data_IF_811314101729
#
_entry.id   IF_811314101729
#
_cell.length_a   1.000
_cell.length_b   1.000
_cell.length_c   1.000
_cell.angle_alpha   90.00
_cell.angle_beta   90.00
_cell.angle_gamma   90.00
#
_symmetry.space_group_name_H-M   'P 1'
#
loop_
_entity.id
_entity.type
_entity.pdbx_description
1 polymer ?
#
# COMPACT_ATOMS: atom_id res chain seq x y z
N UNK A 1 -3.22 -54.78 18.14
CA UNK A 1 -3.34 -53.51 19.41
C UNK A 1 -2.03 -52.71 19.61
N UNK A 2 -2.12 -51.96 18.68
CA UNK A 2 -2.64 -50.66 19.88
C UNK A 2 -1.38 -50.37 21.17
N UNK A 3 -0.88 -49.06 20.84
CA UNK A 3 -1.29 -48.31 21.06
C UNK A 3 -0.16 -47.01 20.95
N UNK A 4 -0.75 -45.84 20.68
CA UNK A 4 -0.16 -44.75 19.73
C UNK A 4 0.98 -43.64 21.28
N UNK A 5 2.41 -43.95 20.60
CA UNK A 5 2.13 -42.01 21.53
C UNK A 5 2.61 -41.58 20.01
N UNK A 6 1.86 -40.40 20.00
CA UNK A 6 1.81 -39.19 19.12
C UNK A 6 2.88 -37.98 19.78
N UNK A 7 3.76 -37.57 19.01
CA UNK A 7 4.38 -36.31 19.34
C UNK A 7 3.72 -35.09 18.42
N UNK A 8 2.43 -34.81 18.96
CA UNK A 8 2.76 -33.14 18.28
C UNK A 8 3.69 -32.71 18.61
N UNK A 9 4.52 -31.87 17.54
CA UNK A 9 5.27 -30.80 17.54
C UNK A 9 3.98 -29.98 16.71
N UNK A 10 3.52 -29.11 17.49
CA UNK A 10 2.96 -27.73 17.22
C UNK A 10 3.49 -26.56 17.90
N UNK A 11 4.74 -26.73 16.43
CA UNK A 11 6.07 -25.40 16.59
C UNK A 11 4.84 -24.45 16.56
N UNK A 12 4.58 -23.38 17.50
CA UNK A 12 3.64 -22.53 17.22
C UNK A 12 3.88 -21.82 16.02
N UNK A 13 2.90 -21.27 15.46
CA UNK A 13 3.24 -19.97 14.60
C UNK A 13 3.10 -18.81 15.59
N UNK A 14 4.18 -18.37 16.32
CA UNK A 14 4.97 -16.98 17.37
C UNK A 14 5.73 -16.74 15.82
N UNK A 15 4.73 -14.70 15.13
CA UNK A 15 6.04 -14.63 14.63
C UNK A 15 7.15 -14.12 15.95
N UNK A 16 8.11 -14.72 15.56
CA UNK A 16 9.60 -14.73 16.80
C UNK A 16 10.30 -13.64 16.24
N UNK A 17 9.86 -12.24 15.86
CA UNK A 17 10.71 -11.06 15.59
C UNK A 17 9.46 -10.10 15.66
N UNK A 18 9.63 -8.68 15.97
CA UNK A 18 8.74 -7.99 15.87
C UNK A 18 8.19 -7.11 14.10
N UNK A 19 8.11 -8.19 13.48
CA UNK A 19 7.99 -8.10 12.11
C UNK A 19 7.15 -8.98 11.63
N UNK A 20 5.89 -8.56 11.09
CA UNK A 20 5.08 -9.63 10.58
C UNK A 20 5.30 -10.37 9.05
N UNK A 21 5.88 -9.41 8.57
CA UNK A 21 5.67 -9.45 7.03
C UNK A 21 6.79 -9.37 6.23
N UNK A 22 8.18 -9.16 7.35
CA UNK A 22 8.83 -9.14 7.10
C UNK A 22 10.50 -10.05 7.71
N UNK A 23 11.18 -10.42 6.99
CA UNK A 23 11.84 -11.39 7.85
C UNK A 23 13.14 -10.54 8.28
N UNK A 24 13.61 -10.98 9.54
CA UNK A 24 14.33 -9.99 10.26
C UNK A 24 15.91 -9.66 10.01
N UNK A 25 16.20 -11.01 9.72
CA UNK A 25 17.34 -11.48 9.53
C UNK A 25 17.52 -10.81 8.02
N UNK A 26 17.07 -10.74 7.25
CA UNK A 26 17.34 -9.87 6.12
C UNK A 26 17.21 -8.43 5.91
N UNK A 27 16.60 -8.03 6.93
CA UNK A 27 16.71 -6.70 7.30
C UNK A 27 17.99 -6.39 8.07
N UNK A 28 18.79 -7.23 8.46
CA UNK A 28 19.70 -6.94 9.76
C UNK A 28 20.81 -7.25 8.53
N UNK A 29 20.64 -7.99 7.72
CA UNK A 29 21.95 -8.29 6.42
C UNK A 29 22.16 -6.91 5.58
N UNK A 30 21.00 -6.34 5.27
CA UNK A 30 20.40 -5.33 4.36
C UNK A 30 20.99 -4.19 5.17
N UNK A 31 21.11 -3.97 6.61
CA UNK A 31 21.33 -2.73 7.09
C UNK A 31 22.95 -2.72 7.59
N UNK A 32 24.12 -4.22 7.70
CA UNK A 32 25.05 -4.43 7.64
C UNK A 32 26.21 -4.16 6.79
N UNK A 33 25.28 -4.23 5.02
CA UNK A 33 25.31 -4.37 4.14
C UNK A 33 25.50 -2.57 3.63
N UNK A 34 24.48 -1.62 4.32
CA UNK A 34 24.33 -0.59 3.88
C UNK A 34 25.54 0.38 4.82
N UNK A 35 25.65 -0.12 6.16
CA UNK A 35 27.05 0.30 7.30
C UNK A 35 28.26 -0.20 6.52
N UNK A 36 28.62 -0.82 5.59
CA UNK A 36 30.01 -1.54 5.38
C UNK A 36 30.50 -2.55 5.96
N UNK A 37 29.29 -3.33 6.39
CA UNK A 37 29.70 -4.47 7.86
C UNK A 37 29.24 -5.99 7.28
N UNK A 38 28.63 -6.20 6.16
CA UNK A 38 28.36 -7.01 5.26
C UNK A 38 28.73 -8.32 5.54
N UNK A 39 28.60 -9.72 5.61
CA UNK A 39 29.74 -10.55 5.42
C UNK A 39 29.59 -11.04 3.76
N UNK A 40 30.42 -11.90 3.77
CA UNK A 40 30.50 -13.18 2.59
C UNK A 40 29.44 -13.56 1.86
N UNK A 41 28.56 -14.17 2.94
CA UNK A 41 27.47 -14.89 2.75
C UNK A 41 25.97 -13.87 2.67
N UNK A 42 26.11 -12.81 2.26
CA UNK A 42 25.33 -11.80 2.49
C UNK A 42 24.63 -11.91 0.84
N UNK A 43 23.54 -11.51 -0.02
CA UNK A 43 23.73 -11.02 -1.41
C UNK A 43 24.51 -10.25 -2.19
N UNK A 44 25.37 -10.66 -3.01
CA UNK A 44 26.34 -9.60 -3.95
C UNK A 44 25.40 -7.70 -4.16
N UNK A 45 23.92 -8.20 -4.26
CA UNK A 45 23.40 -6.78 -4.39
C UNK A 45 22.44 -6.07 -3.07
N UNK A 46 22.74 -6.55 -2.00
CA UNK A 46 22.34 -5.81 -0.97
C UNK A 46 22.62 -4.75 -0.94
N UNK A 47 23.87 -4.24 -1.00
CA UNK A 47 24.61 -2.92 -0.52
C UNK A 47 23.61 -2.13 -1.73
N UNK A 48 23.52 -2.37 -2.94
CA UNK A 48 23.18 -1.83 -4.12
C UNK A 48 21.56 -1.65 -3.68
N UNK A 49 20.93 -2.54 -3.27
CA UNK A 49 19.50 -2.64 -2.76
C UNK A 49 19.21 -1.26 -1.98
N UNK A 50 20.31 -1.16 -0.77
CA UNK A 50 20.03 -0.56 0.71
C UNK A 50 20.43 1.33 0.05
N UNK A 51 21.10 0.98 -0.64
CA UNK A 51 21.80 2.16 -1.20
C UNK A 51 20.63 3.16 -2.04
N UNK A 52 19.60 1.88 -2.47
CA UNK A 52 18.53 2.63 -3.82
C UNK A 52 17.36 2.53 -2.95
N UNK A 53 17.11 2.35 -1.85
CA UNK A 53 16.11 2.50 -1.08
C UNK A 53 15.89 3.83 -0.22
N UNK A 54 17.21 4.01 0.34
CA UNK A 54 17.79 5.44 0.64
C UNK A 54 17.99 6.61 -0.12
N UNK A 55 18.06 6.38 -1.42
CA UNK A 55 18.28 7.19 -2.93
C UNK A 55 16.67 7.53 -3.12
N UNK A 56 15.98 6.45 -3.03
CA UNK A 56 14.38 6.43 -3.02
C UNK A 56 13.54 7.32 -2.27
N UNK A 57 13.93 7.52 -0.80
CA UNK A 57 13.56 7.61 0.76
C UNK A 57 13.72 9.34 0.19
N UNK A 58 15.00 9.80 -0.17
CA UNK A 58 15.60 11.12 -0.15
C UNK A 58 15.02 12.31 -0.88
N UNK A 59 13.91 11.02 -1.98
CA UNK A 59 13.32 11.55 -3.31
C UNK A 59 12.03 12.01 -2.42
N UNK A 60 11.55 11.92 -1.17
CA UNK A 60 10.09 11.85 -0.89
C UNK A 60 10.14 12.86 0.63
N UNK A 61 11.56 13.49 1.11
CA UNK A 61 11.71 13.71 2.28
C UNK A 61 10.55 15.55 1.70
N UNK A 62 10.28 16.21 1.77
CA UNK A 62 10.16 17.42 2.30
C UNK A 62 8.57 18.14 0.88
N UNK A 63 8.51 16.44 0.31
CA UNK A 63 7.24 16.42 -0.78
C UNK A 63 6.00 16.98 0.10
N UNK A 64 5.34 17.66 -0.86
CA UNK A 64 3.68 17.66 -0.57
C UNK A 64 2.71 16.27 -0.02
N UNK A 65 2.33 16.01 0.89
CA UNK A 65 1.31 15.27 1.34
C UNK A 65 -0.08 15.46 0.58
N UNK A 66 -0.08 14.27 -0.71
CA UNK A 66 -1.07 14.24 -1.24
C UNK A 66 -2.26 13.37 -0.80
N UNK A 67 -3.53 13.24 -0.21
CA UNK A 67 -4.33 12.38 0.31
C UNK A 67 -5.53 12.23 -0.45
N UNK A 68 -6.56 11.12 -0.50
CA UNK A 68 -7.58 10.92 -1.06
C UNK A 68 -8.67 12.06 -1.42
N UNK A 69 -8.86 13.23 0.02
CA UNK A 69 -9.63 14.67 -0.18
C UNK A 69 -9.07 15.21 -1.33
N UNK A 70 -7.91 15.53 -2.03
CA UNK A 70 -7.88 16.24 -3.35
C UNK A 70 -8.26 15.89 -4.93
N UNK A 71 -9.42 14.16 -4.46
CA UNK A 71 -9.95 13.74 -5.48
C UNK A 71 -11.26 14.63 -5.68
N UNK A 72 -11.29 14.91 -7.23
CA UNK A 72 -12.38 15.71 -7.45
C UNK A 72 -14.28 15.11 -7.72
N UNK A 73 -13.94 13.30 -7.84
CA UNK A 73 -14.63 12.44 -8.32
C UNK A 73 -15.04 12.58 -6.91
N UNK A 74 -16.22 12.95 -6.55
CA UNK A 74 -17.34 12.45 -5.66
C UNK A 74 -18.89 11.94 -5.64
N UNK A 75 -18.88 11.07 -6.81
CA UNK A 75 -20.25 11.14 -7.68
C UNK A 75 -20.86 9.74 -6.32
N UNK A 76 -19.86 8.70 -5.83
CA UNK A 76 -21.05 8.00 -4.44
C UNK A 76 -21.16 8.31 -3.51
N UNK A 77 -19.92 9.23 -2.82
CA UNK A 77 -19.84 9.51 -1.22
C UNK A 77 -20.83 11.11 -1.35
N UNK A 78 -20.36 12.00 -2.04
CA UNK A 78 -20.14 13.08 -1.58
C UNK A 78 -19.02 13.83 -0.49
N UNK A 79 -18.49 13.26 -0.23
CA UNK A 79 -17.97 13.48 1.28
C UNK A 79 -16.30 12.90 0.66
N UNK A 80 -15.31 14.00 0.33
CA UNK A 80 -14.06 14.19 0.13
C UNK A 80 -13.32 12.94 1.30
N UNK A 81 -13.89 12.46 1.87
CA UNK A 81 -12.63 11.97 2.98
C UNK A 81 -12.96 10.40 2.69
N UNK A 82 -13.80 10.12 1.93
CA UNK A 82 -14.35 8.77 1.51
C UNK A 82 -13.40 7.91 0.45
N UNK A 83 -12.71 6.93 0.75
CA UNK A 83 -12.26 6.25 -0.78
C UNK A 83 -13.00 5.91 -1.48
N UNK A 84 -12.74 6.57 -2.58
CA UNK A 84 -13.65 6.46 -3.75
C UNK A 84 -12.33 5.42 -4.97
N UNK A 85 -13.06 4.16 -5.69
CA UNK A 85 -11.80 3.74 -6.46
C UNK A 85 -13.21 3.55 -7.49
N UNK A 86 -12.94 2.79 -9.27
CA UNK A 86 -13.68 2.38 -9.74
C UNK A 86 -12.89 0.85 -10.04
N UNK A 87 -14.00 -0.47 -10.57
CA UNK A 87 -13.07 -0.82 -10.73
C UNK A 87 -12.56 -1.37 -12.21
N UNK A 88 -11.06 -1.68 -11.85
CA UNK A 88 -10.27 -1.26 -12.99
C UNK A 88 -10.47 -1.57 -14.35
N UNK A 89 -11.61 -3.14 -14.38
CA UNK A 89 -11.81 -3.63 -15.44
C UNK A 89 -13.14 -3.41 -15.94
N UNK A 90 -13.83 -2.48 -15.39
CA UNK A 90 -14.99 -1.56 -15.98
C UNK A 90 -15.07 -0.77 -16.78
N UNK A 91 -15.46 -1.01 -18.23
CA UNK A 91 -15.52 0.26 -19.37
C UNK A 91 -17.12 0.38 -19.85
N UNK A 92 -17.07 2.18 -20.25
CA UNK A 92 -18.12 2.29 -21.04
C UNK A 92 -18.72 1.24 -21.72
N UNK A 93 -20.08 0.57 -22.16
CA UNK A 93 -21.28 0.10 -22.81
C UNK A 93 -21.18 0.66 -24.20
N UNK A 94 -20.29 0.05 -25.27
CA UNK A 94 -20.11 0.69 -26.50
C UNK A 94 -21.68 0.94 -27.16
N UNK A 95 -22.69 -0.08 -26.59
CA UNK A 95 -24.15 -0.42 -27.50
C UNK A 95 -24.77 0.39 -26.41
N UNK A 96 -24.28 1.35 -25.78
CA UNK A 96 -25.41 2.40 -25.14
C UNK A 96 -25.30 4.00 -25.56
N UNK A 97 -26.15 5.05 -25.49
CA UNK A 97 -25.87 5.82 -25.52
C UNK A 97 -24.93 6.77 -24.87
N UNK A 98 -25.12 6.54 -23.77
CA UNK A 98 -24.93 7.16 -22.59
C UNK A 98 -23.56 6.16 -22.04
N UNK A 99 -22.80 4.97 -22.57
CA UNK A 99 -21.74 3.96 -21.82
C UNK A 99 -22.32 3.01 -20.40
N UNK A 100 -23.72 3.00 -20.31
CA UNK A 100 -23.81 2.63 -19.02
C UNK A 100 -25.25 1.67 -19.32
N UNK A 101 -25.39 0.77 -18.07
CA UNK A 101 -23.81 0.40 -17.20
C UNK A 101 -22.94 0.04 -17.76
N UNK A 102 -21.83 0.28 -17.64
CA UNK A 102 -20.28 -0.19 -17.46
C UNK A 102 -20.22 -1.55 -17.50
N UNK A 103 -19.68 -2.47 -18.47
CA UNK A 103 -19.30 -3.99 -18.86
C UNK A 103 -18.19 -4.07 -18.09
N UNK A 104 -18.17 -5.67 -17.53
CA UNK A 104 -16.24 -5.90 -17.41
C UNK A 104 -16.07 -6.13 -18.90
N UNK A 105 -14.59 -5.82 -19.23
CA UNK A 105 -13.45 -6.67 -19.66
C UNK A 105 -12.53 -7.16 -18.79
N UNK A 106 -12.29 -8.31 -18.44
CA UNK A 106 -11.68 -8.64 -17.63
C UNK A 106 -10.32 -9.04 -18.20
N UNK A 107 -8.87 -8.73 -17.34
CA UNK A 107 -7.71 -8.56 -17.91
C UNK A 107 -7.19 -6.97 -18.60
N UNK A 108 -8.30 -6.04 -18.88
CA UNK A 108 -7.80 -4.66 -19.78
C UNK A 108 -8.45 -4.12 -18.74
N UNK A 109 -7.12 -3.50 -17.98
CA UNK A 109 -7.39 -1.75 -17.36
C UNK A 109 -7.63 -0.57 -18.13
N UNK A 110 -9.29 -0.17 -17.78
CA UNK A 110 -9.39 1.32 -18.03
C UNK A 110 -8.95 2.26 -17.15
N UNK A 111 -8.02 3.00 -18.15
CA UNK A 111 -6.97 4.14 -17.52
C UNK A 111 -8.04 5.24 -16.94
N UNK A 112 -9.52 6.01 -18.03
CA UNK A 112 -10.02 6.70 -17.35
C UNK A 112 -10.42 6.43 -15.54
N UNK A 113 -11.05 5.08 -15.35
CA UNK A 113 -11.42 4.43 -14.00
C UNK A 113 -10.32 3.90 -13.32
N UNK A 114 -8.85 4.42 -13.48
CA UNK A 114 -8.10 4.06 -12.61
C UNK A 114 -7.56 6.08 -12.45
N UNK A 115 -7.49 6.76 -13.39
CA UNK A 115 -7.74 7.81 -13.35
C UNK A 115 -8.16 8.66 -12.45
N UNK A 116 -9.77 8.52 -12.46
CA UNK A 116 -11.30 8.47 -11.93
C UNK A 116 -10.91 8.46 -10.06
N UNK A 117 -9.57 6.97 -9.89
CA UNK A 117 -10.03 6.70 -8.79
C UNK A 117 -8.75 6.89 -7.60
N UNK A 118 -8.73 6.48 -5.89
CA UNK A 118 -7.79 6.81 -5.12
C UNK A 118 -6.83 6.01 -4.98
N UNK A 119 -7.11 4.75 -6.00
CA UNK A 119 -5.93 3.95 -5.65
C UNK A 119 -4.55 4.41 -5.90
N UNK A 120 -4.56 5.31 -6.63
CA UNK A 120 -3.22 5.72 -6.56
C UNK A 120 -2.38 7.02 -5.93
N UNK A 121 -3.30 7.50 -5.38
CA UNK A 121 -3.60 8.21 -3.54
C UNK A 121 -2.72 7.50 -2.52
N UNK A 122 -3.75 6.35 -2.56
CA UNK A 122 -2.93 5.61 -1.44
C UNK A 122 -1.79 4.67 -1.64
N UNK A 123 -1.93 3.96 -3.20
CA UNK A 123 -0.68 3.35 -2.93
C UNK A 123 1.06 4.52 -3.28
N UNK A 124 1.19 6.13 -3.34
CA UNK A 124 2.00 6.18 -2.91
C UNK A 124 2.10 6.57 -1.97
N UNK A 125 1.19 7.05 -1.24
CA UNK A 125 1.43 7.04 0.60
C UNK A 125 1.87 5.70 0.93
N UNK A 126 1.55 4.84 0.70
CA UNK A 126 1.69 3.30 1.55
C UNK A 126 3.52 3.16 1.23
N UNK A 127 3.41 3.37 -0.49
CA UNK A 127 5.37 3.32 -0.62
C UNK A 127 6.19 4.58 -0.39
N UNK A 128 5.47 5.62 -0.32
CA UNK A 128 6.22 6.88 0.48
C UNK A 128 6.55 6.38 1.74
N UNK A 129 6.21 5.80 2.51
CA UNK A 129 6.30 5.34 3.95
C UNK A 129 6.75 4.54 4.06
N UNK A 130 6.61 3.14 3.39
CA UNK A 130 7.65 2.46 3.41
C UNK A 130 9.19 2.68 2.83
N UNK A 131 9.42 3.32 1.98
CA UNK A 131 10.75 3.82 1.64
C UNK A 131 11.34 4.43 2.84
N UNK A 132 10.54 5.34 3.18
CA UNK A 132 11.13 6.12 4.60
C UNK A 132 11.11 5.53 5.94
N UNK A 133 10.39 4.91 6.02
CA UNK A 133 10.43 3.56 7.02
C UNK A 133 11.86 2.87 7.08
N UNK A 134 12.00 2.11 6.40
CA UNK A 134 13.04 1.33 5.82
C UNK A 134 14.46 2.51 5.92
N UNK A 135 14.32 3.69 5.12
CA UNK A 135 15.52 4.29 4.95
C UNK A 135 15.74 4.89 7.12
N UNK A 136 15.14 4.81 7.43
CA UNK A 136 14.97 5.08 9.01
C UNK A 136 15.40 4.15 9.49
N UNK A 137 15.15 2.98 9.14
CA UNK A 137 15.92 1.54 9.85
C UNK A 137 17.33 1.34 9.24
N UNK A 138 17.41 1.61 8.15
CA UNK A 138 18.75 1.73 7.83
C UNK A 138 20.09 2.44 8.10
N UNK A 139 19.32 3.51 8.26
CA UNK A 139 20.81 4.79 8.47
C UNK A 139 20.48 5.37 10.12
N UNK A 140 19.65 4.94 10.49
CA UNK A 140 18.99 5.93 11.75
C UNK A 140 18.97 7.33 11.92
N UNK A 141 18.69 7.93 10.60
CA UNK A 141 18.23 9.50 9.91
C UNK A 141 17.09 9.68 10.53
N UNK A 142 16.45 10.49 11.72
CA UNK A 142 15.18 10.93 12.15
C UNK A 142 14.73 11.74 11.18
N UNK A 143 15.00 12.06 10.20
CA UNK A 143 14.42 12.68 9.06
C UNK A 143 13.23 12.19 7.90
N UNK A 144 14.01 10.69 8.14
CA UNK A 144 13.12 10.08 7.25
C UNK A 144 11.92 9.49 8.15
N UNK A 145 11.96 9.06 9.77
CA UNK A 145 10.84 8.75 10.69
C UNK A 145 10.08 9.90 11.22
N UNK A 146 10.50 11.37 10.70
CA UNK A 146 9.72 12.17 10.99
C UNK A 146 8.83 12.49 9.95
N UNK A 147 9.14 12.59 8.48
CA UNK A 147 8.57 12.76 7.05
C UNK A 147 7.59 11.74 6.98
N UNK A 148 7.60 9.97 7.75
CA UNK A 148 6.94 9.05 7.76
C UNK A 148 5.64 9.59 8.23
N UNK A 149 5.95 9.92 9.59
CA UNK A 149 4.79 10.41 10.48
C UNK A 149 4.22 11.32 10.28
N UNK A 150 4.42 12.33 9.09
CA UNK A 150 3.76 13.55 8.45
C UNK A 150 2.96 13.05 7.69
N UNK A 151 3.72 11.94 6.71
CA UNK A 151 2.45 11.25 5.91
C UNK A 151 1.34 10.61 6.30
N UNK A 152 1.91 9.74 7.34
CA UNK A 152 0.79 8.92 8.08
C UNK A 152 -0.63 10.06 9.08
N UNK A 153 -0.17 10.81 9.57
CA UNK A 153 -1.02 12.11 10.12
C UNK A 153 -1.81 12.46 9.08
N UNK A 154 -0.86 13.24 8.20
CA UNK A 154 -2.27 13.74 6.89
C UNK A 154 -2.85 12.46 6.48
N UNK A 155 -2.48 11.39 5.99
CA UNK A 155 -3.84 10.45 5.31
C UNK A 155 -4.69 9.99 6.12
N UNK A 156 -4.59 9.58 8.01
CA UNK A 156 -5.56 8.97 8.60
C UNK A 156 -5.35 10.13 9.74
N UNK A 157 -5.30 10.92 10.29
CA UNK A 157 -5.45 11.81 11.32
C UNK A 157 -5.66 12.94 11.26
N UNK A 158 -5.31 13.74 10.07
CA UNK A 158 -5.32 15.40 10.24
C UNK A 158 -6.60 15.68 9.60
N UNK A 159 -7.61 16.17 10.44
CA UNK A 159 -9.30 16.09 10.21
C UNK A 159 -9.40 16.32 9.08
N UNK A 160 -8.87 17.55 8.17
CA UNK A 160 -8.77 18.10 7.18
C UNK A 160 -8.60 17.39 6.22
N UNK A 161 -7.79 16.34 5.70
CA UNK A 161 -7.36 15.09 4.94
C UNK A 161 -7.49 13.52 4.95
N UNK A 162 -7.71 13.76 5.90
CA UNK A 162 -8.26 11.86 6.59
C UNK A 162 -8.45 10.84 5.76
N UNK A 163 -8.52 10.00 5.54
CA UNK A 163 -9.27 8.98 5.00
C UNK A 163 -10.06 8.39 5.74
N UNK A 164 -11.65 8.34 5.60
CA UNK A 164 -12.47 7.75 6.73
C UNK A 164 -12.21 6.44 6.76
N UNK A 165 -12.49 5.33 7.92
CA UNK A 165 -11.50 3.92 7.96
C UNK A 165 -12.37 3.16 7.36
N UNK A 166 -13.39 3.42 6.29
CA UNK A 166 -14.02 2.28 5.38
C UNK A 166 -13.69 2.73 3.84
N UNK A 167 -14.38 1.27 3.31
CA UNK A 167 -14.06 1.25 2.11
C UNK A 167 -15.20 0.86 1.04
N UNK A 168 -16.84 1.51 1.83
CA UNK A 168 -17.69 1.62 1.39
C UNK A 168 -18.44 1.77 -0.18
N UNK A 169 -16.82 2.67 -0.40
CA UNK A 169 -16.93 2.85 -2.10
C UNK A 169 -15.86 2.83 -2.70
N UNK A 170 -15.17 1.78 -2.25
CA UNK A 170 -14.18 1.00 -3.43
C UNK A 170 -14.58 0.13 -4.28
N UNK A 171 -14.00 0.35 -5.57
CA UNK A 171 -14.25 -0.85 -6.82
C UNK A 171 -15.75 -0.68 -7.09
N UNK A 172 -15.99 0.93 -7.16
CA UNK A 172 -17.53 1.06 -7.76
C UNK A 172 -17.83 0.70 -9.13
N UNK A 173 -19.17 0.59 -9.59
CA UNK A 173 -19.36 0.18 -11.08
C UNK A 173 -20.18 1.37 -11.34
N UNK A 174 -19.83 2.08 -12.08
CA UNK A 174 -20.96 2.78 -12.73
C UNK A 174 -22.06 2.56 -13.62
N UNK A 175 -23.25 3.16 -13.13
CA UNK A 175 -24.78 2.28 -13.24
C UNK A 175 -25.07 1.27 -12.55
N UNK A 176 -24.28 0.81 -11.85
CA UNK A 176 -24.17 -0.63 -11.17
C UNK A 176 -24.57 -0.77 -9.53
N UNK A 177 -22.82 -0.37 -9.07
CA UNK A 177 -22.76 -0.39 -7.54
C UNK A 177 -21.81 0.84 -7.44
N UNK A 178 -22.26 1.37 -5.90
CA UNK A 178 -21.27 2.42 -5.79
C UNK A 178 -19.99 2.16 -4.86
N UNK A 179 -20.09 0.89 -4.39
CA UNK A 179 -19.10 0.13 -3.84
C UNK A 179 -19.37 -1.13 -3.78
N UNK A 180 -18.23 -2.37 -3.71
CA UNK A 180 -17.79 -3.89 -3.71
C UNK A 180 -17.28 -4.09 -2.78
N UNK A 181 -17.01 -5.46 -2.44
CA UNK A 181 -16.38 -5.73 -1.33
C UNK A 181 -14.73 -6.38 -1.99
N UNK A 182 -14.68 -6.28 -3.55
CA UNK A 182 -13.67 -6.50 -4.38
C UNK A 182 -12.67 -5.08 -3.73
N UNK A 183 -12.90 -4.46 -3.27
CA UNK A 183 -12.47 -3.04 -3.22
C UNK A 183 -11.22 -3.13 -1.84
N UNK A 184 -11.74 -4.43 -1.22
CA UNK A 184 -10.55 -4.35 -0.02
C UNK A 184 -9.34 -4.63 -0.99
N UNK A 185 -8.78 -5.09 -2.28
CA UNK A 185 -7.31 -5.36 -2.63
C UNK A 185 -7.10 -4.23 -2.90
N UNK A 186 -7.66 -3.07 -2.91
CA UNK A 186 -6.93 -1.52 -3.25
C UNK A 186 -5.66 -1.49 -1.73
N UNK A 187 -6.40 -1.57 -0.53
CA UNK A 187 -5.73 -2.28 0.27
C UNK A 187 -4.58 -3.06 0.70
N UNK A 188 -4.35 -3.38 -0.09
CA UNK A 188 -3.22 -4.33 -0.29
C UNK A 188 -1.80 -4.52 0.55
N UNK A 189 -1.25 -3.15 -0.01
CA UNK A 189 -0.17 -2.52 0.08
C UNK A 189 0.08 -2.27 1.36
N UNK A 190 -1.14 -2.53 2.70
CA UNK A 190 -0.82 -2.05 4.26
C UNK A 190 -0.11 -4.05 4.81
N UNK A 191 -0.28 -4.85 4.05
CA UNK A 191 0.06 -5.47 4.27
C UNK A 191 1.55 -5.94 3.32
#
# INVERSE_FOLDING_TARGET
MGVLVGVALTSGLRAEGPWLLAQESRLNQLKADYEGKGGPSNPPEAKAMATKIVKEADKRVGKPVITITQNENLQASKDPHDYFSIGRYFWPDPSKPDGLPWINRDGETNPDAVKASDEKKLSEMIHTVDYLALAYYLTGDERYGAEAARYLRGFFLDTETKMNPHLNYGQSVPGQKTGRGSGLIDTRGFM
#
